data_IF_119629979330
#
_entry.id   IF_119629979330
#
_cell.length_a   1.000
_cell.length_b   1.000
_cell.length_c   1.000
_cell.angle_alpha   90.00
_cell.angle_beta   90.00
_cell.angle_gamma   90.00
#
_symmetry.space_group_name_H-M   'P 1'
#
loop_
_entity.id
_entity.type
_entity.pdbx_description
1 polymer ?
#
# COMPACT_ATOMS: atom_id res chain seq x y z
N UNK A 1 -13.06 4.86 -17.81
CA UNK A 1 -12.58 5.85 -17.32
C UNK A 1 -12.50 7.06 -16.85
N UNK A 2 -13.18 7.11 -15.22
CA UNK A 2 -13.75 8.60 -15.06
C UNK A 2 -13.08 8.61 -13.48
N UNK A 3 -11.80 9.92 -13.87
CA UNK A 3 -11.57 10.31 -12.75
C UNK A 3 -12.20 11.21 -11.77
N UNK A 4 -12.15 11.39 -10.62
CA UNK A 4 -12.83 12.08 -9.66
C UNK A 4 -11.60 12.97 -8.90
N UNK A 5 -12.16 14.32 -9.22
CA UNK A 5 -11.18 15.44 -9.06
C UNK A 5 -11.73 16.01 -7.69
N UNK A 6 -11.14 16.08 -6.53
CA UNK A 6 -11.53 16.45 -5.45
C UNK A 6 -11.28 17.63 -5.21
N UNK A 7 -12.59 18.42 -4.79
CA UNK A 7 -12.19 19.97 -4.09
C UNK A 7 -11.80 19.69 -2.74
N UNK A 8 -10.79 21.42 -2.74
CA UNK A 8 -10.13 21.52 -1.69
C UNK A 8 -11.00 20.86 -0.36
N UNK A 9 -12.01 21.37 0.02
CA UNK A 9 -12.86 20.81 1.52
C UNK A 9 -12.85 19.06 1.26
N UNK A 10 -12.99 18.65 0.35
CA UNK A 10 -13.45 16.97 0.26
C UNK A 10 -12.00 16.97 0.48
N UNK A 11 -10.86 17.46 0.55
CA UNK A 11 -9.25 16.76 0.15
C UNK A 11 -9.16 17.10 1.68
N UNK A 12 -9.69 18.30 2.66
CA UNK A 12 -9.29 18.49 4.15
C UNK A 12 -10.15 17.54 4.86
N UNK A 13 -11.33 16.82 4.33
CA UNK A 13 -12.27 15.72 4.55
C UNK A 13 -11.44 14.28 4.72
N UNK A 14 -10.82 14.15 3.78
CA UNK A 14 -10.18 13.16 2.84
C UNK A 14 -8.72 12.94 4.09
N UNK A 15 -8.30 13.79 4.31
CA UNK A 15 -7.05 14.12 5.46
C UNK A 15 -6.94 13.57 6.29
N UNK A 16 -8.67 13.60 7.34
CA UNK A 16 -8.05 13.03 8.61
C UNK A 16 -8.63 11.42 8.29
N UNK A 17 -9.10 10.91 7.55
CA UNK A 17 -9.22 9.74 7.39
C UNK A 17 -7.42 9.16 6.77
N UNK A 18 -7.09 9.82 6.00
CA UNK A 18 -5.75 9.33 6.19
C UNK A 18 -4.88 9.51 7.19
N UNK A 19 -4.94 10.25 7.82
CA UNK A 19 -3.92 10.26 9.26
C UNK A 19 -4.50 9.45 10.12
N UNK A 20 -5.54 9.04 10.06
CA UNK A 20 -5.76 7.68 10.88
C UNK A 20 -5.85 6.71 10.02
N UNK A 21 -5.47 6.20 8.80
CA UNK A 21 -4.84 5.08 8.95
C UNK A 21 -3.18 4.92 8.70
N UNK A 22 -2.66 6.40 8.45
CA UNK A 22 -1.14 6.36 9.13
C UNK A 22 -1.23 5.59 10.90
N UNK A 23 -1.68 6.67 11.31
CA UNK A 23 -1.73 6.10 13.21
C UNK A 23 -1.93 4.81 13.11
N UNK A 24 -3.03 3.97 12.52
CA UNK A 24 -3.36 2.62 12.95
C UNK A 24 -2.57 1.72 12.42
N UNK A 25 -1.91 2.16 11.09
CA UNK A 25 -0.65 1.64 10.52
C UNK A 25 0.48 1.57 11.50
N UNK A 26 0.99 2.69 11.53
CA UNK A 26 1.78 2.68 12.85
C UNK A 26 1.59 1.49 14.36
N UNK A 27 0.37 1.97 14.27
CA UNK A 27 0.26 1.25 15.91
C UNK A 27 0.38 -0.49 15.26
N UNK A 28 -0.29 -1.03 14.34
CA UNK A 28 -0.04 -2.48 13.88
C UNK A 28 1.64 -2.64 13.44
N UNK A 29 2.12 -1.87 12.80
CA UNK A 29 3.92 -1.94 12.49
C UNK A 29 4.56 -2.19 14.32
N UNK A 30 3.63 -1.32 14.58
CA UNK A 30 4.65 -1.23 16.14
C UNK A 30 4.33 -2.66 16.81
N UNK A 31 3.33 -3.50 16.85
CA UNK A 31 3.09 -4.64 17.29
C UNK A 31 3.54 -6.00 16.70
N UNK A 32 4.22 -5.40 15.80
CA UNK A 32 4.64 -7.10 15.24
C UNK A 32 5.77 -7.52 16.25
N UNK A 33 5.60 -8.49 16.67
CA UNK A 33 6.64 -9.24 17.37
C UNK A 33 7.07 -10.82 17.35
N UNK A 34 7.58 -11.46 17.81
CA UNK A 34 7.76 -12.96 17.43
C UNK A 34 6.55 -13.45 18.78
N UNK A 35 5.91 -14.41 17.91
CA UNK A 35 4.89 -15.02 18.37
C UNK A 35 3.56 -14.42 18.32
N UNK A 36 3.35 -13.18 17.78
CA UNK A 36 2.07 -12.46 17.65
C UNK A 36 1.25 -13.11 16.44
N UNK A 37 0.55 -13.45 16.44
CA UNK A 37 -0.23 -13.73 15.01
C UNK A 37 -1.25 -12.59 14.26
N UNK A 38 -0.99 -12.80 12.85
CA UNK A 38 -1.52 -11.92 12.07
C UNK A 38 -3.32 -11.72 12.52
N UNK A 39 -3.89 -12.72 13.33
CA UNK A 39 -4.95 -12.03 13.54
C UNK A 39 -4.97 -11.26 14.50
N UNK A 40 -4.29 -11.41 15.13
CA UNK A 40 -4.04 -10.26 16.80
C UNK A 40 -3.60 -8.73 15.81
N UNK A 41 -2.71 -8.73 14.98
CA UNK A 41 -2.80 -7.54 14.22
C UNK A 41 -3.97 -7.20 13.97
N UNK A 42 -5.04 -8.02 13.43
CA UNK A 42 -6.54 -7.53 13.08
C UNK A 42 -7.05 -7.03 14.03
N UNK A 43 -7.15 -7.55 15.00
CA UNK A 43 -7.99 -7.33 16.40
C UNK A 43 -7.40 -5.91 16.66
N UNK A 44 -6.16 -5.00 16.79
CA UNK A 44 -5.99 -3.81 17.09
C UNK A 44 -6.82 -2.76 16.06
N UNK A 45 -6.48 -3.16 14.43
CA UNK A 45 -7.66 -2.30 13.90
C UNK A 45 -9.08 -2.38 14.29
N UNK A 46 -9.28 -3.49 14.90
CA UNK A 46 -11.43 -3.39 15.32
C UNK A 46 -11.37 -2.62 15.85
N UNK A 47 -10.68 -2.75 17.43
CA UNK A 47 -10.43 -2.37 17.89
C UNK A 47 -10.42 -0.54 18.48
N UNK A 48 -9.59 0.02 17.51
CA UNK A 48 -9.19 1.14 16.51
C UNK A 48 -10.29 2.09 16.20
N UNK A 49 -11.17 1.23 15.04
CA UNK A 49 -12.32 1.32 14.77
C UNK A 49 -13.48 1.97 15.38
N UNK A 50 -13.67 0.95 16.73
CA UNK A 50 -14.43 0.51 17.66
C UNK A 50 -14.54 2.20 17.95
N UNK A 51 -13.33 2.69 18.99
CA UNK A 51 -12.55 3.48 19.64
C UNK A 51 -12.94 4.89 18.95
N UNK A 52 -12.79 5.16 17.91
CA UNK A 52 -12.56 5.90 16.46
C UNK A 52 -14.18 6.44 16.23
N UNK A 53 -15.00 5.35 16.12
CA UNK A 53 -16.15 5.49 15.26
C UNK A 53 -16.05 5.34 13.88
N UNK A 54 -15.33 4.94 13.42
CA UNK A 54 -14.57 4.94 11.87
C UNK A 54 -14.94 3.34 11.19
N UNK A 55 -14.74 3.04 10.02
CA UNK A 55 -14.90 1.92 9.13
C UNK A 55 -13.21 1.76 8.62
N UNK A 56 -13.21 0.06 8.84
CA UNK A 56 -11.97 -0.10 8.16
C UNK A 56 -12.44 -0.26 6.58
N UNK A 57 -11.54 -0.08 5.46
CA UNK A 57 -12.04 0.12 4.37
C UNK A 57 -11.73 -0.89 3.59
N UNK A 58 -11.31 -2.45 4.10
CA UNK A 58 -10.88 -3.62 3.66
C UNK A 58 -12.10 -4.41 4.08
N UNK A 59 -12.94 -4.49 5.45
CA UNK A 59 -13.50 -5.45 5.80
C UNK A 59 -14.89 -5.46 5.05
N UNK A 60 -15.57 -6.67 4.56
CA UNK A 60 -16.30 -6.89 3.56
C UNK A 60 -16.13 -6.10 2.29
N UNK A 61 -14.75 -5.97 1.96
CA UNK A 61 -14.84 -5.55 0.17
C UNK A 61 -15.04 -6.76 -0.43
N UNK A 62 -15.64 -6.74 -1.65
CA UNK A 62 -16.73 -7.45 -2.54
C UNK A 62 -15.28 -8.21 -3.23
N UNK A 63 -15.62 -9.56 -3.15
CA UNK A 63 -14.43 -10.43 -3.56
C UNK A 63 -15.09 -10.48 -4.81
N UNK A 64 -16.36 -10.29 -5.40
CA UNK A 64 -16.73 -10.49 -7.02
C UNK A 64 -16.90 -11.87 -7.24
N UNK A 65 -17.07 -12.15 -8.19
CA UNK A 65 -16.93 -13.34 -9.11
C UNK A 65 -16.36 -14.85 -8.26
N UNK A 66 -15.24 -14.37 -8.25
CA UNK A 66 -13.78 -15.47 -7.65
C UNK A 66 -13.53 -15.75 -6.53
N UNK A 67 -14.19 -15.05 -5.53
CA UNK A 67 -13.56 -14.78 -3.99
C UNK A 67 -14.49 -14.34 -2.99
N UNK A 68 -14.68 -14.89 -2.04
CA UNK A 68 -15.37 -13.82 -1.26
C UNK A 68 -15.66 -12.82 -0.50
N UNK A 69 -16.09 -12.48 0.22
CA UNK A 69 -15.77 -10.43 0.44
C UNK A 69 -14.55 -10.90 1.61
N UNK A 70 -13.36 -9.99 1.69
CA UNK A 70 -12.27 -9.76 2.22
C UNK A 70 -12.64 -10.36 3.92
N UNK A 71 -12.04 -11.24 4.60
CA UNK A 71 -12.67 -11.25 5.98
C UNK A 71 -12.21 -10.13 6.70
N UNK A 72 -10.57 -9.78 6.46
CA UNK A 72 -10.01 -9.01 7.32
C UNK A 72 -10.16 -6.98 7.72
N UNK A 73 -9.58 -6.67 8.62
CA UNK A 73 -10.02 -5.11 8.97
C UNK A 73 -8.79 -4.70 8.36
N UNK A 74 -7.55 -5.35 8.01
CA UNK A 74 -6.40 -4.76 7.04
C UNK A 74 -5.85 -6.36 6.41
N UNK A 75 -4.69 -6.03 5.54
CA UNK A 75 -3.61 -6.92 4.84
C UNK A 75 -2.73 -7.00 5.69
N UNK A 76 -2.56 -8.30 6.31
CA UNK A 76 -0.96 -9.01 6.97
C UNK A 76 -0.23 -10.14 5.97
N UNK A 77 0.74 -9.34 4.78
CA UNK A 77 1.45 -10.17 4.08
C UNK A 77 2.78 -10.58 4.58
N UNK A 78 2.83 -12.12 4.65
CA UNK A 78 4.68 -12.01 5.15
C UNK A 78 4.96 -12.51 3.79
N UNK A 79 6.50 -12.73 3.97
CA UNK A 79 7.85 -12.74 2.88
C UNK A 79 6.99 -12.91 1.69
N UNK A 80 7.34 -14.09 1.23
CA UNK A 80 6.66 -13.82 -0.39
C UNK A 80 5.17 -13.77 -0.96
N UNK A 81 4.81 -13.27 0.17
CA UNK A 81 3.11 -12.83 0.23
C UNK A 81 3.50 -11.33 -0.30
N UNK A 82 3.22 -10.74 -1.52
CA UNK A 82 2.85 -9.01 -1.87
C UNK A 82 2.10 -8.54 -1.32
N UNK A 83 0.49 -8.56 -1.21
CA UNK A 83 -0.31 -8.04 -0.70
C UNK A 83 -1.34 -8.84 -0.53
N UNK A 84 -2.41 -8.60 -0.33
CA UNK A 84 -3.93 -9.10 0.38
C UNK A 84 -3.93 -10.40 0.99
N UNK A 85 -2.84 -10.59 1.93
CA UNK A 85 -2.56 -11.52 3.18
C UNK A 85 -3.58 -11.41 4.01
N UNK A 86 -4.35 -12.41 4.25
CA UNK A 86 -5.64 -12.69 5.17
C UNK A 86 -5.11 -13.38 6.64
N UNK A 87 -5.40 -11.84 7.48
CA UNK A 87 -5.48 -12.30 8.80
C UNK A 87 -5.92 -13.64 9.21
N UNK A 88 -5.02 -14.40 9.78
CA UNK A 88 -5.20 -15.46 10.68
C UNK A 88 -4.69 -15.73 12.01
N UNK A 89 -5.47 -16.22 13.08
CA UNK A 89 -4.88 -16.48 14.63
C UNK A 89 -3.78 -17.74 15.10
N UNK A 90 -4.01 -18.85 13.80
CA UNK A 90 -2.60 -19.81 13.63
C UNK A 90 -1.85 -19.32 12.97
N UNK A 91 -1.79 -17.95 12.40
CA UNK A 91 -0.44 -17.62 12.06
C UNK A 91 0.30 -16.64 12.26
N UNK A 92 1.58 -17.35 13.03
CA UNK A 92 1.97 -16.66 13.82
C UNK A 92 3.94 -16.00 13.17
N UNK A 93 3.53 -15.13 13.84
CA UNK A 93 5.08 -13.78 12.98
C UNK A 93 6.05 -14.76 13.83
N UNK A 94 7.05 -14.13 12.91
CA UNK A 94 8.31 -15.10 13.87
C UNK A 94 10.00 -14.35 13.47
N UNK A 95 10.59 -14.43 14.28
CA UNK A 95 11.91 -13.45 13.36
C UNK A 95 12.67 -14.31 12.36
N UNK A 96 12.66 -13.13 11.53
CA UNK A 96 13.34 -13.33 10.07
C UNK A 96 12.20 -13.06 9.36
N UNK A 97 10.84 -12.68 9.47
CA UNK A 97 9.80 -12.20 8.67
C UNK A 97 9.59 -11.12 8.24
N UNK A 98 9.58 -11.23 6.88
CA UNK A 98 9.29 -9.42 6.70
C UNK A 98 7.63 -9.48 6.70
N UNK A 99 7.03 -8.61 7.49
CA UNK A 99 5.58 -8.38 7.64
C UNK A 99 5.02 -7.00 7.11
N UNK A 100 3.86 -6.64 5.70
CA UNK A 100 3.60 -6.12 5.39
C UNK A 100 2.35 -5.78 5.81
N UNK A 101 1.95 -4.53 6.64
CA UNK A 101 0.79 -4.58 7.08
C UNK A 101 0.29 -3.39 6.41
N UNK A 102 -1.07 -3.35 5.72
CA UNK A 102 -1.81 -2.58 4.62
C UNK A 102 -2.84 -2.45 5.18
N UNK A 103 -4.00 -0.62 5.60
CA UNK A 103 -4.70 -0.68 6.16
C UNK A 103 -5.29 0.85 5.31
N UNK A 104 -6.71 0.41 5.48
CA UNK A 104 -7.47 1.76 5.08
C UNK A 104 -8.24 1.74 6.26
N UNK A 105 -9.07 3.23 6.16
CA UNK A 105 -9.90 3.56 7.16
C UNK A 105 -10.96 4.87 6.20
N UNK A 106 -11.96 4.33 6.58
CA UNK A 106 -13.19 4.96 5.86
C UNK A 106 -13.53 5.86 7.08
N UNK A 107 -13.39 7.25 6.86
CA UNK A 107 -14.21 8.47 7.24
C UNK A 107 -15.14 9.69 6.87
N UNK A 108 -15.82 9.89 7.20
CA UNK A 108 -16.48 11.24 6.42
C UNK A 108 -16.46 11.22 5.18
N UNK A 109 -17.15 9.83 4.50
CA UNK A 109 -17.41 9.78 2.94
C UNK A 109 -16.19 9.52 2.33
N UNK A 110 -14.91 9.56 3.00
CA UNK A 110 -13.50 9.18 2.07
C UNK A 110 -13.06 8.42 2.77
N UNK A 111 -12.10 7.32 2.33
CA UNK A 111 -10.55 6.17 2.53
C UNK A 111 -9.94 7.28 2.49
N UNK A 112 -8.68 6.54 3.69
CA UNK A 112 -7.14 6.78 3.56
C UNK A 112 -6.14 5.47 3.08
N UNK A 113 -5.25 5.39 2.49
CA UNK A 113 -5.31 4.14 2.35
C UNK A 113 -3.68 3.73 2.25
N UNK A 114 -2.84 3.18 2.89
CA UNK A 114 -1.64 2.96 3.11
C UNK A 114 -0.75 2.35 4.13
N UNK A 115 0.54 1.64 3.23
CA UNK A 115 1.02 -0.21 3.89
C UNK A 115 2.63 0.69 4.06
N UNK A 116 3.30 -0.51 5.30
CA UNK A 116 3.99 -0.29 5.16
C UNK A 116 4.83 -2.11 5.96
N UNK A 117 6.05 -2.14 5.70
CA UNK A 117 6.65 -3.51 5.64
C UNK A 117 7.76 -3.44 6.96
N UNK A 118 7.97 -4.04 7.95
CA UNK A 118 8.70 -4.24 9.00
C UNK A 118 9.23 -5.67 8.81
N UNK A 119 11.05 -5.42 8.87
CA UNK A 119 11.92 -6.35 8.89
C UNK A 119 12.07 -6.96 10.45
N UNK A 120 11.38 -8.24 10.76
CA UNK A 120 11.19 -8.70 12.20
C UNK A 120 12.48 -9.47 12.08
N UNK A 121 13.58 -9.09 12.90
CA UNK A 121 14.78 -9.56 13.63
C UNK A 121 15.48 -10.21 12.33
N UNK A 122 15.31 -9.17 10.86
CA UNK A 122 16.17 -9.79 9.60
C UNK A 122 17.31 -9.28 9.70
N UNK A 123 18.44 -10.12 9.87
CA UNK A 123 19.53 -9.90 9.59
C UNK A 123 20.28 -10.05 8.11
N UNK A 124 20.33 -10.45 7.14
CA UNK A 124 20.27 -10.80 6.01
C UNK A 124 20.08 -9.57 5.39
N UNK A 125 21.74 -8.77 4.78
CA UNK A 125 21.90 -7.18 4.49
C UNK A 125 21.27 -6.94 3.25
N UNK A 126 20.81 -8.20 2.53
CA UNK A 126 20.34 -7.87 1.08
C UNK A 126 18.38 -8.00 1.04
N UNK A 127 18.27 -8.92 2.04
CA UNK A 127 16.21 -8.46 2.93
C UNK A 127 16.33 -6.98 3.03
N UNK A 128 17.44 -6.51 4.11
CA UNK A 128 17.21 -5.42 4.32
C UNK A 128 17.09 -4.35 3.66
N UNK A 129 18.44 -4.10 1.93
CA UNK A 129 18.48 -3.94 1.20
C UNK A 129 17.01 -3.63 0.23
N UNK A 130 16.19 -4.69 0.26
CA UNK A 130 15.14 -4.90 -0.08
C UNK A 130 14.42 -3.26 -0.01
N UNK A 131 13.61 -3.85 1.52
CA UNK A 131 12.95 -2.89 2.53
C UNK A 131 12.82 -1.57 2.44
N UNK A 132 14.65 -1.07 2.27
CA UNK A 132 15.37 0.08 2.12
C UNK A 132 14.93 0.81 0.61
N UNK A 133 15.23 -0.28 -0.12
CA UNK A 133 15.09 0.37 -1.81
C UNK A 133 13.59 0.35 -2.11
N UNK A 134 12.38 -0.04 -1.59
CA UNK A 134 10.72 -0.38 -2.02
C UNK A 134 10.66 0.82 -1.17
N UNK A 135 11.05 1.54 -0.52
CA UNK A 135 10.70 2.75 0.44
C UNK A 135 11.53 3.66 -0.09
N UNK A 136 12.77 3.54 -1.14
CA UNK A 136 13.26 4.34 -2.21
C UNK A 136 12.52 4.74 -3.21
N UNK A 137 11.94 3.89 -3.77
CA UNK A 137 10.97 3.46 -4.88
C UNK A 137 9.32 4.45 -4.56
N UNK A 138 9.18 4.29 -3.69
CA UNK A 138 7.52 5.36 -2.78
C UNK A 138 8.38 6.63 -2.82
N UNK A 139 9.11 6.90 -2.45
CA UNK A 139 9.68 8.28 -2.54
C UNK A 139 9.97 8.87 -3.90
N UNK A 140 10.45 8.22 -4.35
CA UNK A 140 10.93 8.65 -5.59
C UNK A 140 9.80 9.18 -7.06
N UNK A 141 9.14 7.79 -6.70
CA UNK A 141 7.19 7.73 -7.12
C UNK A 141 6.49 9.44 -6.92
N UNK A 142 6.87 9.70 -5.32
CA UNK A 142 5.77 10.80 -4.81
C UNK A 142 6.82 11.91 -5.71
N UNK A 143 8.37 12.18 -5.38
CA UNK A 143 8.65 13.28 -5.84
C UNK A 143 8.38 14.02 -7.53
N UNK A 144 8.20 12.30 -7.94
CA UNK A 144 8.02 12.86 -9.30
C UNK A 144 6.43 12.68 -9.81
N UNK A 145 5.36 13.18 -8.33
CA UNK A 145 4.17 12.98 -9.11
C UNK A 145 4.14 15.21 -8.70
N UNK A 146 2.91 15.37 -9.69
CA UNK A 146 3.09 17.04 -9.37
C UNK A 146 1.86 17.37 -11.00
N UNK A 147 1.02 18.45 -11.23
CA UNK A 147 0.10 19.05 -12.17
C UNK A 147 0.79 19.25 -13.30
N UNK A 148 0.80 18.22 -14.33
CA UNK A 148 1.09 18.44 -15.47
C UNK A 148 1.98 16.92 -15.95
N UNK A 149 2.39 16.39 -14.97
CA UNK A 149 3.24 15.39 -15.05
C UNK A 149 2.24 14.06 -15.47
N UNK A 150 3.11 13.08 -16.35
CA UNK A 150 2.01 11.61 -16.35
C UNK A 150 1.91 10.68 -15.62
N UNK A 151 1.19 9.78 -15.37
CA UNK A 151 1.47 8.93 -14.75
C UNK A 151 2.61 7.77 -15.21
N UNK A 152 3.09 7.82 -16.73
CA UNK A 152 4.79 6.94 -16.83
C UNK A 152 5.59 7.53 -16.16
N UNK A 153 5.48 8.84 -16.27
CA UNK A 153 6.94 9.49 -15.77
C UNK A 153 6.88 8.97 -14.23
N UNK A 154 5.85 8.74 -12.96
CA UNK A 154 5.35 8.24 -11.75
C UNK A 154 6.23 7.05 -11.95
N UNK A 155 5.89 6.06 -12.63
CA UNK A 155 6.39 4.63 -12.15
C UNK A 155 7.29 4.53 -13.06
N UNK A 156 7.70 5.29 -13.84
CA UNK A 156 9.24 5.49 -14.47
C UNK A 156 10.46 5.41 -13.52
N UNK A 157 10.46 6.75 -12.49
CA UNK A 157 10.54 7.07 -11.55
C UNK A 157 11.34 5.96 -10.10
N UNK A 158 9.97 4.99 -10.52
CA UNK A 158 9.90 3.77 -9.33
C UNK A 158 10.84 2.87 -10.05
N UNK A 159 10.36 2.78 -10.97
CA UNK A 159 10.80 1.19 -11.76
C UNK A 159 12.61 1.91 -11.37
N UNK A 160 13.28 2.66 -12.19
CA UNK A 160 14.15 3.04 -12.41
C UNK A 160 15.38 3.35 -11.13
N UNK A 161 14.49 2.94 -9.78
CA UNK A 161 14.90 2.97 -8.22
C UNK A 161 15.33 1.34 -8.19
N UNK A 162 14.15 0.36 -8.28
CA UNK A 162 13.94 -1.12 -8.16
C UNK A 162 15.27 -1.71 -9.34
N UNK A 163 15.18 -1.08 -10.07
CA UNK A 163 16.34 -1.93 -11.50
C UNK A 163 17.90 -1.58 -11.46
N UNK A 164 17.73 -0.12 -11.38
CA UNK A 164 19.20 0.17 -10.83
C UNK A 164 19.69 -0.56 -9.79
N UNK A 165 18.93 -0.66 -8.82
CA UNK A 165 19.77 -2.04 -7.09
C UNK A 165 19.20 -3.39 -7.58
N UNK A 166 18.36 -3.89 -8.58
CA UNK A 166 18.94 -5.29 -9.20
C UNK A 166 17.83 -5.95 -9.02
N UNK A 167 16.82 -5.57 -8.43
CA UNK A 167 15.29 -6.11 -7.53
C UNK A 167 14.30 -5.94 -8.93
N UNK A 168 13.19 -6.93 -8.63
CA UNK A 168 11.77 -7.15 -9.28
C UNK A 168 10.91 -6.41 -8.67
N UNK A 169 10.07 -5.91 -9.78
CA UNK A 169 8.59 -4.78 -10.19
C UNK A 169 7.45 -6.09 -10.18
N UNK A 170 6.50 -6.28 -9.13
CA UNK A 170 5.28 -6.72 -9.59
C UNK A 170 4.46 -5.51 -10.34
N UNK A 171 4.01 -6.14 -11.64
CA UNK A 171 3.31 -5.83 -12.65
C UNK A 171 1.87 -5.86 -13.06
N UNK A 172 1.63 -7.10 -12.62
CA UNK A 172 0.18 -7.54 -12.43
C UNK A 172 -1.32 -6.41 -11.19
N UNK A 173 -0.11 -5.75 -10.39
CA UNK A 173 -0.63 -5.00 -8.77
C UNK A 173 -0.23 -3.55 -9.18
N UNK A 174 -1.28 -2.86 -9.15
CA UNK A 174 -0.63 -1.45 -9.17
C UNK A 174 -1.54 -0.89 -8.32
N UNK A 175 -0.80 0.62 -8.17
CA UNK A 175 -1.68 1.46 -7.21
C UNK A 175 -3.02 2.01 -8.34
N UNK A 176 -3.73 3.15 -7.14
CA UNK A 176 -5.00 3.22 -7.90
C UNK A 176 -5.58 4.96 -7.22
N UNK A 177 -6.80 5.26 -7.60
CA UNK A 177 -7.15 6.50 -7.20
C UNK A 177 -8.17 5.86 -6.12
N UNK A 178 -7.77 6.84 -5.03
CA UNK A 178 -8.43 6.86 -3.45
C UNK A 178 -9.22 8.20 -3.23
N UNK A 179 -10.79 7.21 -2.78
CA UNK A 179 -11.51 8.32 -2.39
C UNK A 179 -12.88 7.89 -1.47
N UNK A 180 -13.73 8.76 -2.36
CA UNK A 180 -15.20 8.14 -1.89
C UNK A 180 -15.54 6.12 -1.80
N UNK A 181 -14.84 5.71 -2.59
CA UNK A 181 -14.29 4.26 -2.73
C UNK A 181 -12.75 4.11 -2.19
N UNK A 182 -11.92 2.75 -1.89
CA UNK A 182 -10.45 2.33 -1.37
C UNK A 182 -10.16 2.60 -2.87
N UNK A 183 -10.32 1.85 -4.19
CA UNK A 183 -10.08 1.64 -5.15
C UNK A 183 -11.15 2.24 -5.89
N UNK A 184 -10.56 3.71 -6.72
CA UNK A 184 -11.14 4.35 -7.47
C UNK A 184 -9.97 4.69 -9.07
N UNK A 185 -10.74 5.10 -10.23
CA UNK A 185 -9.67 5.43 -11.16
C UNK A 185 -8.74 6.72 -10.50
N UNK A 186 -7.52 6.74 -11.27
CA UNK A 186 -6.87 6.14 -12.66
C UNK A 186 -6.27 4.82 -11.60
N UNK A 187 -5.85 4.16 -12.85
CA UNK A 187 -4.75 3.37 -12.58
C UNK A 187 -3.30 3.70 -12.63
N UNK A 188 -2.44 3.19 -11.27
CA UNK A 188 -1.03 4.42 -11.42
C UNK A 188 0.05 2.77 -11.30
N UNK A 189 0.45 2.52 -11.79
CA UNK A 189 1.55 1.47 -12.15
C UNK A 189 3.09 1.75 -11.48
N UNK A 190 3.36 0.97 -11.01
CA UNK A 190 5.15 1.14 -10.38
C UNK A 190 6.02 1.16 -11.32
N UNK A 191 5.31 1.29 -12.69
CA UNK A 191 6.54 1.17 -13.90
C UNK A 191 6.28 1.63 -15.16
N UNK A 192 6.62 2.40 -16.51
CA UNK A 192 6.27 3.14 -17.25
C UNK A 192 7.29 3.91 -18.30
N UNK A 193 6.67 4.70 -18.78
CA UNK A 193 7.32 5.23 -20.42
C UNK A 193 7.56 6.79 -19.58
N UNK A 194 8.54 7.36 -19.84
CA UNK A 194 7.97 8.73 -19.57
C UNK A 194 7.38 9.74 -20.96
N UNK A 195 6.16 10.37 -20.27
CA UNK A 195 5.46 11.06 -21.18
C UNK A 195 3.99 10.10 -21.91
N UNK A 196 3.92 9.59 -21.04
CA UNK A 196 2.46 8.46 -21.18
C UNK A 196 1.69 8.27 -20.88
N UNK A 197 0.58 7.44 -20.15
CA UNK A 197 -0.52 7.57 -19.55
C UNK A 197 -1.27 8.82 -19.34
N UNK A 198 -2.24 8.78 -18.47
CA UNK A 198 -2.82 9.58 -17.92
C UNK A 198 -2.00 11.10 -17.06
N UNK A 199 -2.68 12.59 -17.48
CA UNK A 199 -1.84 13.91 -16.55
C UNK A 199 -2.59 13.99 -15.44
N UNK A 200 -1.35 13.55 -14.53
CA UNK A 200 -1.75 14.36 -13.15
C UNK A 200 -2.52 15.92 -13.16
N UNK A 201 -3.46 15.96 -12.58
CA UNK A 201 -4.39 16.75 -12.32
C UNK A 201 -4.74 17.86 -10.91
N UNK A 202 -4.86 18.96 -10.33
CA UNK A 202 -5.09 19.08 -9.14
C UNK A 202 -6.30 18.54 -9.07
N UNK A 203 -6.40 17.74 -7.29
CA UNK A 203 -7.57 17.48 -7.04
C UNK A 203 -7.98 16.00 -7.09
N UNK A 204 -6.68 15.43 -7.65
CA UNK A 204 -6.60 14.32 -7.83
C UNK A 204 -5.99 13.20 -6.26
N UNK A 205 -6.36 12.48 -6.37
CA UNK A 205 -5.64 11.86 -4.66
C UNK A 205 -5.81 10.48 -5.25
N UNK A 206 -4.66 9.57 -5.15
CA UNK A 206 -3.98 8.29 -5.56
C UNK A 206 -3.74 7.78 -4.58
N UNK A 207 -2.77 6.71 -4.45
CA UNK A 207 -2.39 5.27 -3.77
C UNK A 207 -0.71 5.36 -4.92
N UNK A 208 0.16 5.82 -4.34
CA UNK A 208 1.24 5.06 -4.69
C UNK A 208 2.12 3.93 -3.97
N UNK A 209 2.06 2.44 -4.92
CA UNK A 209 2.01 1.66 -4.14
C UNK A 209 3.65 0.33 -4.24
N UNK A 210 4.66 0.77 -4.89
CA UNK A 210 5.81 -0.08 -5.17
C UNK A 210 5.60 -1.27 -4.04
N UNK A 211 5.39 -2.50 -4.84
CA UNK A 211 5.32 -3.81 -4.34
C UNK A 211 7.09 -4.28 -5.18
N UNK A 212 7.76 -4.41 -4.55
CA UNK A 212 9.37 -4.84 -5.13
C UNK A 212 9.66 -6.12 -4.60
N UNK A 213 10.34 -7.09 -5.25
CA UNK A 213 10.88 -8.67 -4.93
C UNK A 213 12.05 -8.60 -5.39
N UNK A 214 12.81 -9.57 -4.36
CA UNK A 214 14.12 -9.93 -4.03
C UNK A 214 14.75 -10.40 -5.71
N UNK A 215 14.10 -11.21 -6.32
CA UNK A 215 14.45 -11.48 -7.38
C UNK A 215 13.64 -10.89 -8.88
N UNK A 216 14.14 -11.11 -10.41
CA UNK A 216 13.38 -10.95 -11.32
C UNK A 216 12.34 -11.80 -11.73
N UNK A 217 12.32 -12.74 -11.12
CA UNK A 217 11.74 -14.00 -11.21
C UNK A 217 10.40 -13.83 -10.34
N UNK A 218 9.96 -13.00 -9.29
CA UNK A 218 8.80 -12.51 -8.61
C UNK A 218 8.18 -11.69 -8.54
N UNK A 219 8.52 -10.75 -10.34
CA UNK A 219 7.67 -10.00 -10.63
C UNK A 219 6.54 -10.42 -11.02
N UNK A 220 6.34 -12.03 -11.60
CA UNK A 220 4.99 -12.95 -11.82
C UNK A 220 4.49 -13.41 -10.50
N UNK A 221 3.33 -13.04 -10.35
CA UNK A 221 2.66 -13.46 -9.00
C UNK A 221 1.37 -14.68 -9.56
N UNK A 222 0.81 -15.10 -8.28
CA UNK A 222 -0.16 -15.77 -8.53
C UNK A 222 -1.21 -15.81 -7.18
N UNK A 223 -2.35 -15.88 -7.24
CA UNK A 223 -2.88 -15.61 -6.59
C UNK A 223 -3.80 -17.25 -5.49
N UNK A 224 -3.63 -17.34 -4.44
CA UNK A 224 -3.65 -18.36 -3.71
C UNK A 224 -5.13 -19.19 -3.63
N UNK A 225 -5.31 -19.99 -3.38
CA UNK A 225 -6.88 -20.65 -3.42
C UNK A 225 -7.60 -19.99 -2.38
N UNK A 226 -7.89 -19.03 -1.65
CA UNK A 226 -8.57 -18.55 -0.70
C UNK A 226 -8.67 -16.96 -1.43
N UNK A 227 -8.68 -16.94 -2.95
CA UNK A 227 -9.02 -15.61 -3.45
C UNK A 227 -8.35 -14.42 -3.47
N UNK A 228 -7.54 -14.57 -2.71
CA UNK A 228 -7.09 -13.13 -2.55
C UNK A 228 -5.64 -12.76 -2.18
N UNK A 229 -4.86 -13.69 -1.51
CA UNK A 229 -3.28 -13.51 -1.05
C UNK A 229 -2.70 -13.59 -2.31
N UNK A 230 -2.14 -12.80 -2.79
CA UNK A 230 -0.67 -12.79 -4.01
C UNK A 230 0.76 -12.89 -3.38
N UNK A 231 1.04 -14.22 -4.09
CA UNK A 231 2.25 -14.51 -3.85
C UNK A 231 3.25 -14.27 -4.88
N UNK A 232 4.64 -14.44 -4.60
CA UNK A 232 5.63 -14.50 -5.87
C UNK A 232 5.99 -15.70 -6.38
N UNK A 233 5.73 -16.02 -7.68
CA UNK A 233 5.57 -17.45 -8.21
C UNK A 233 6.68 -18.31 -8.11
N UNK A 234 7.91 -17.24 -7.85
CA UNK A 234 9.11 -17.94 -7.51
C UNK A 234 9.34 -18.15 -5.80
N UNK A 235 8.65 -18.07 -5.11
CA UNK A 235 8.58 -17.75 -4.09
C UNK A 235 9.21 -16.82 -3.49
N UNK A 236 10.34 -15.91 -3.37
CA UNK A 236 11.20 -14.55 -3.40
C UNK A 236 10.58 -14.00 -2.66
N UNK A 237 11.40 -13.38 -1.77
CA UNK A 237 10.49 -12.09 -0.59
C UNK A 237 10.27 -10.88 -1.43
N UNK A 238 9.46 -10.15 -0.81
CA UNK A 238 8.90 -9.37 -1.30
C UNK A 238 9.02 -8.18 0.00
N UNK A 239 8.47 -6.89 -0.58
CA UNK A 239 8.61 -5.86 0.13
C UNK A 239 7.24 -4.76 -0.43
N UNK A 240 6.49 -3.79 0.67
CA UNK A 240 5.34 -2.92 -0.22
C UNK A 240 5.14 -2.02 0.61
N UNK A 241 5.31 -0.53 0.31
CA UNK A 241 5.13 0.80 1.13
C UNK A 241 4.32 0.96 0.35
N UNK A 242 3.00 1.94 1.19
CA UNK A 242 2.71 2.93 0.34
C UNK A 242 1.93 4.27 0.73
N UNK A 243 1.90 5.42 0.45
CA UNK A 243 0.90 6.54 0.39
C UNK A 243 0.47 6.67 -0.07
N UNK A 244 -1.41 7.19 0.45
CA UNK A 244 -1.78 7.99 -0.40
C UNK A 244 -1.69 9.43 -0.98
N UNK A 245 -1.82 9.97 -1.78
CA UNK A 245 -0.96 11.19 -2.12
C UNK A 245 -2.18 12.50 -2.87
N UNK A 246 -2.50 13.41 -2.38
CA UNK A 246 -2.86 14.30 -3.61
C UNK A 246 -2.30 15.48 -4.09
N UNK A 247 -2.52 15.35 -5.74
CA UNK A 247 -2.20 16.22 -6.42
C UNK A 247 -2.45 17.81 -6.15
N UNK A 248 -1.53 18.67 -6.34
CA UNK A 248 -1.74 20.04 -5.73
C UNK A 248 -1.77 20.97 -6.93
N UNK A 249 -1.94 22.53 -6.36
CA UNK A 249 -1.75 23.32 -8.01
C UNK A 249 -0.19 23.76 -7.94
N UNK A 250 0.93 23.04 -6.70
CA UNK A 250 2.00 23.57 -6.66
C UNK A 250 3.03 21.78 -7.05
N UNK A 251 2.39 20.84 -6.39
CA UNK A 251 2.98 19.86 -6.26
C UNK A 251 2.02 18.44 -6.32
N UNK A 252 2.61 17.68 -4.89
CA UNK A 252 2.05 16.58 -4.46
C UNK A 252 2.36 16.65 -2.52
N UNK A 253 1.34 16.24 -1.98
CA UNK A 253 0.76 16.64 -0.44
C UNK A 253 0.55 14.95 -0.26
N UNK A 254 1.37 14.23 0.60
CA UNK A 254 1.07 12.69 1.51
C UNK A 254 -0.16 13.53 2.51
N UNK A 255 -0.98 12.18 2.26
CA UNK A 255 -2.06 12.80 3.05
C UNK A 255 -1.99 11.59 4.42
N UNK A 256 -1.34 10.54 4.29
CA UNK A 256 -1.19 9.29 5.08
C UNK A 256 0.25 9.68 5.40
N UNK A 257 0.43 10.88 6.55
CA UNK A 257 1.33 10.95 7.63
C UNK A 257 0.56 11.10 8.72
N UNK A 258 1.19 10.68 10.14
CA UNK A 258 0.85 10.72 11.35
C UNK A 258 0.50 12.33 11.78
N UNK A 259 0.03 12.69 12.84
CA UNK A 259 -0.08 14.00 13.02
C UNK A 259 1.49 14.50 13.72
N UNK A 260 2.42 13.81 14.26
CA UNK A 260 3.34 14.06 14.83
C UNK A 260 4.92 13.84 13.85
N UNK A 261 4.33 13.62 12.42
CA UNK A 261 5.39 13.35 11.32
C UNK A 261 6.12 15.03 11.59
N UNK A 262 7.75 14.25 11.51
CA UNK A 262 8.67 16.06 11.73
C UNK A 262 8.61 16.68 10.13
#
# INVERSE_FOLDING_TARGET
>A
MKVDIKTKAEIAQMREACRMSAEIRDICAAAVAPGVTTGEIDDLVVEYCKKHNVGASFFEYPGGRYAPDFPGHLCVSLNDEVIHGIPDRNRVIMPGDLVKTDVGIFKNGFNGDTSRTVALGVTDPEVLRLVEVTRQCLKAGIAACGPGVHLGDVGYAIQKVAEDAGFGIVRDWIGHGVGRTVHEDPEVPNYGTPGTKLVLKPGMTIAIEPMITMTKGGEKTDVLDNGWTVVTRDGSLSAHFEHTVAITDDGCEILTLPADYP
#
